data_IF_269739401645
#
_entry.id   IF_269739401645
#
_cell.length_a   1.000
_cell.length_b   1.000
_cell.length_c   1.000
_cell.angle_alpha   90.00
_cell.angle_beta   90.00
_cell.angle_gamma   90.00
#
_symmetry.space_group_name_H-M   'P 1'
#
loop_
_entity.id
_entity.type
_entity.pdbx_description
1 polymer ?
#
# COMPACT_ATOMS: atom_id res chain seq x y z
N UNK A 1 -26.38 32.42 36.00
CA UNK A 1 -26.02 31.59 35.36
C UNK A 1 -26.04 31.40 33.88
N UNK A 2 -24.98 31.45 33.18
CA UNK A 2 -24.95 31.90 31.66
C UNK A 2 -23.55 31.53 31.21
N UNK A 3 -23.13 30.73 31.99
CA UNK A 3 -21.86 29.73 31.66
C UNK A 3 -21.69 28.04 30.65
N UNK A 4 -23.03 27.60 31.01
CA UNK A 4 -22.97 26.75 30.60
C UNK A 4 -23.22 26.22 29.03
N UNK A 5 -23.75 26.65 28.59
CA UNK A 5 -23.83 26.49 26.92
C UNK A 5 -22.32 26.58 25.98
N UNK A 6 -21.96 27.27 26.29
CA UNK A 6 -20.59 27.42 25.58
C UNK A 6 -19.85 26.18 25.93
N UNK A 7 -19.64 25.56 26.71
CA UNK A 7 -18.82 24.24 26.54
C UNK A 7 -19.26 23.08 26.17
N UNK A 8 -20.41 22.80 25.91
CA UNK A 8 -21.24 22.18 25.39
C UNK A 8 -21.24 22.03 23.59
N UNK A 9 -21.09 23.44 23.19
CA UNK A 9 -21.18 23.41 21.95
C UNK A 9 -19.45 22.98 21.30
N UNK A 10 -18.51 23.36 22.59
CA UNK A 10 -16.81 22.96 22.04
C UNK A 10 -16.62 21.70 21.90
N UNK A 11 -17.00 21.37 22.65
CA UNK A 11 -17.09 19.44 23.10
C UNK A 11 -18.19 18.66 21.68
N UNK A 12 -18.60 19.23 21.17
CA UNK A 12 -19.03 18.61 19.84
C UNK A 12 -18.49 19.29 18.59
N UNK A 13 -17.39 20.39 18.45
CA UNK A 13 -17.00 20.49 17.29
C UNK A 13 -15.22 19.14 17.65
N UNK A 14 -14.99 18.22 18.48
CA UNK A 14 -13.79 17.36 18.54
C UNK A 14 -14.53 16.13 18.18
N UNK A 15 -15.27 15.87 16.96
CA UNK A 15 -15.69 14.87 16.69
C UNK A 15 -15.54 14.33 15.49
N UNK A 16 -14.68 14.91 15.11
CA UNK A 16 -14.55 14.92 13.29
C UNK A 16 -13.58 14.12 13.40
N UNK A 17 -14.25 12.65 13.43
CA UNK A 17 -13.57 11.60 13.17
C UNK A 17 -12.95 11.27 11.43
N UNK A 18 -11.28 11.65 11.70
CA UNK A 18 -10.84 11.20 10.84
C UNK A 18 -11.05 9.97 10.21
N UNK A 19 -12.11 9.69 8.79
CA UNK A 19 -12.56 8.30 8.33
C UNK A 19 -11.29 7.50 7.26
N UNK A 20 -10.84 6.71 8.11
CA UNK A 20 -9.73 5.87 7.14
C UNK A 20 -10.50 4.33 6.85
N UNK A 21 -10.11 3.75 6.09
CA UNK A 21 -11.68 2.78 5.72
C UNK A 21 -10.06 1.87 5.29
N UNK A 22 -10.09 0.63 5.89
CA UNK A 22 -9.19 -0.63 5.93
C UNK A 22 -10.27 -1.84 5.13
N UNK A 23 -9.29 -1.84 4.11
CA UNK A 23 -9.98 -3.01 2.78
C UNK A 23 -8.83 -4.23 2.82
N UNK A 24 -9.44 -5.40 3.14
CA UNK A 24 -8.81 -6.86 3.22
C UNK A 24 -9.27 -7.63 2.14
N UNK A 25 -8.39 -8.31 1.81
CA UNK A 25 -8.56 -9.73 0.46
C UNK A 25 -9.31 -10.40 1.84
N UNK A 26 -9.97 -11.73 1.07
CA UNK A 26 -10.41 -12.82 1.97
C UNK A 26 -9.16 -13.29 1.94
N UNK A 27 -9.27 -14.19 3.39
CA UNK A 27 -7.98 -15.28 3.23
C UNK A 27 -7.38 -16.33 2.47
N UNK A 28 -6.91 -16.71 2.31
CA UNK A 28 -5.87 -17.59 1.09
C UNK A 28 -6.47 -17.46 -0.07
N UNK A 29 -7.23 -16.78 -0.74
CA UNK A 29 -8.23 -16.33 -1.92
C UNK A 29 -7.57 -15.99 -2.98
N UNK A 30 -7.69 -16.50 -4.51
CA UNK A 30 -6.92 -15.90 -5.57
C UNK A 30 -8.17 -15.28 -6.28
N UNK A 31 -7.75 -13.80 -6.07
CA UNK A 31 -8.95 -13.36 -6.79
C UNK A 31 -8.05 -11.87 -7.59
N UNK A 32 -9.20 -11.18 -8.32
CA UNK A 32 -9.07 -10.18 -9.10
C UNK A 32 -8.79 -8.63 -8.17
N UNK A 33 -8.20 -7.79 -7.77
CA UNK A 33 -8.32 -6.11 -6.92
C UNK A 33 -9.23 -5.52 -7.60
N UNK A 34 -10.27 -5.77 -8.47
CA UNK A 34 -11.16 -4.81 -9.25
C UNK A 34 -12.49 -5.60 -8.84
N UNK A 35 -12.14 -6.51 -8.65
CA UNK A 35 -13.37 -7.76 -8.16
C UNK A 35 -14.32 -7.42 -6.64
N UNK A 36 -15.12 -6.89 -6.58
CA UNK A 36 -15.83 -7.23 -5.09
C UNK A 36 -15.91 -8.52 -4.24
N UNK A 37 -15.78 -9.31 -4.83
CA UNK A 37 -16.04 -10.79 -4.76
C UNK A 37 -15.01 -11.35 -3.54
N UNK A 38 -13.37 -10.43 -3.86
CA UNK A 38 -12.26 -10.56 -3.74
C UNK A 38 -11.72 -10.29 -2.19
N UNK A 39 -12.59 -9.52 -1.99
CA UNK A 39 -12.52 -8.38 -0.53
C UNK A 39 -13.51 -8.71 0.36
N UNK A 40 -13.59 -8.54 1.75
CA UNK A 40 -14.15 -8.67 3.11
C UNK A 40 -15.16 -7.68 3.17
N UNK A 41 -16.34 -7.63 3.07
CA UNK A 41 -17.26 -6.95 3.02
C UNK A 41 -17.92 -6.38 1.53
N UNK A 42 -17.34 -7.49 0.68
CA UNK A 42 -17.90 -7.17 -0.77
C UNK A 42 -17.81 -5.56 -1.57
N UNK A 43 -16.38 -4.87 -0.99
CA UNK A 43 -15.98 -3.75 -1.77
C UNK A 43 -14.70 -4.31 -1.98
N UNK A 44 -14.15 -3.89 -2.92
CA UNK A 44 -13.03 -3.44 -3.64
C UNK A 44 -12.33 -1.64 -3.33
N UNK A 45 -11.62 -1.85 -2.89
CA UNK A 45 -10.78 -0.43 -3.36
C UNK A 45 -10.51 0.21 -4.70
N UNK A 46 -11.61 0.83 -5.49
CA UNK A 46 -11.19 1.16 -6.70
C UNK A 46 -10.97 2.89 -6.22
N UNK A 47 -11.40 2.90 -5.07
CA UNK A 47 -11.13 4.55 -4.93
C UNK A 47 -10.81 4.46 -3.60
N UNK A 48 -9.49 5.36 -3.24
CA UNK A 48 -8.91 5.60 -1.68
C UNK A 48 -9.30 7.45 -1.23
N UNK A 49 -8.85 6.79 0.02
CA UNK A 49 -9.16 7.84 0.93
C UNK A 49 -7.89 8.53 1.84
N UNK A 50 -7.63 9.14 2.51
CA UNK A 50 -6.62 9.49 2.83
C UNK A 50 -6.31 8.66 4.56
N UNK A 51 -5.27 8.10 4.32
CA UNK A 51 -4.99 7.15 6.00
C UNK A 51 -5.90 6.06 5.23
N UNK A 52 -6.32 5.11 4.05
CA UNK A 52 -6.99 4.21 4.06
C UNK A 52 -5.68 3.00 4.10
N UNK A 53 -6.40 1.56 4.84
CA UNK A 53 -4.81 0.63 4.69
C UNK A 53 -5.88 -0.42 3.50
N UNK A 54 -4.98 -0.95 2.75
CA UNK A 54 -5.18 -2.46 1.86
C UNK A 54 -4.16 -3.36 2.29
N UNK A 55 -4.88 -4.63 2.79
CA UNK A 55 -4.36 -5.50 3.32
C UNK A 55 -4.65 -6.82 2.24
N UNK A 56 -3.43 -7.33 1.58
CA UNK A 56 -3.20 -8.83 1.12
C UNK A 56 -3.42 -9.69 1.79
N UNK A 57 -4.46 -10.28 2.05
CA UNK A 57 -4.82 -11.79 2.70
C UNK A 57 -4.69 -13.25 1.75
N UNK A 58 -3.54 -12.75 0.28
CA UNK A 58 -4.13 -13.92 -0.63
C UNK A 58 -3.45 -13.56 -1.90
N UNK A 59 -3.85 -14.15 -2.75
CA UNK A 59 -2.79 -13.62 -4.25
C UNK A 59 -4.12 -12.95 -4.75
N UNK A 60 -3.78 -11.61 -4.83
CA UNK A 60 -4.64 -10.62 -5.84
C UNK A 60 -4.04 -10.51 -7.17
N UNK A 61 -4.63 -10.20 -7.90
CA UNK A 61 -4.25 -9.69 -9.41
C UNK A 61 -4.84 -8.45 -9.60
N UNK A 62 -4.40 -7.42 -9.76
CA UNK A 62 -4.93 -6.29 -10.60
C UNK A 62 -4.83 -6.45 -12.24
N UNK A 63 -5.43 -5.99 -12.87
CA UNK A 63 -5.68 -6.25 -13.67
C UNK A 63 -5.09 -4.96 -15.18
N UNK A 64 -4.82 -3.92 -13.88
CA UNK A 64 -4.55 -2.86 -14.25
C UNK A 64 -3.77 -1.81 -13.63
N UNK A 65 -2.90 -0.62 -14.00
CA UNK A 65 -2.14 0.11 -13.39
C UNK A 65 -2.86 0.51 -11.83
N UNK A 66 -2.02 0.68 -10.95
CA UNK A 66 -2.43 0.64 -9.14
C UNK A 66 -1.61 2.56 -9.15
N UNK A 67 -2.55 3.60 -9.00
CA UNK A 67 -2.11 4.64 -9.01
C UNK A 67 -2.63 4.85 -7.42
N UNK A 68 -1.47 5.62 -6.46
CA UNK A 68 -1.88 6.12 -4.88
C UNK A 68 -1.46 7.51 -4.88
N UNK A 69 -2.38 8.58 -4.93
CA UNK A 69 -2.12 9.70 -5.04
C UNK A 69 -2.46 10.62 -3.78
N UNK A 70 -2.55 9.54 -2.50
CA UNK A 70 -2.99 9.71 -1.05
C UNK A 70 -2.46 8.82 -0.30
N UNK A 71 -2.55 9.36 0.84
CA UNK A 71 -1.57 8.61 2.13
C UNK A 71 -1.74 7.24 2.00
N UNK A 72 -1.77 6.17 1.63
CA UNK A 72 -2.47 5.02 1.47
C UNK A 72 -1.18 4.01 1.86
N UNK A 73 -1.21 2.79 3.04
CA UNK A 73 -0.34 2.08 2.92
C UNK A 73 -0.93 0.54 2.46
N UNK A 74 -0.18 0.03 1.48
CA UNK A 74 -0.29 -1.16 1.48
C UNK A 74 0.19 -2.67 1.49
N UNK A 75 -0.70 -3.46 2.17
CA UNK A 75 0.34 -4.53 2.79
C UNK A 75 0.16 -5.99 2.21
N UNK A 76 1.43 -6.32 1.89
CA UNK A 76 1.47 -7.67 1.36
C UNK A 76 1.71 -8.83 2.78
N UNK A 77 0.66 -9.13 2.97
CA UNK A 77 1.25 -10.15 4.20
C UNK A 77 1.93 -11.71 3.79
N UNK A 78 2.45 -11.91 5.16
CA UNK A 78 3.34 -13.32 5.44
C UNK A 78 2.85 -14.64 4.03
N UNK A 79 3.39 -15.02 3.19
CA UNK A 79 3.10 -15.78 2.02
C UNK A 79 1.97 -15.67 0.97
N UNK A 80 1.42 -14.27 1.20
CA UNK A 80 0.49 -13.82 0.58
C UNK A 80 1.35 -13.10 -0.82
N UNK A 81 0.57 -13.19 -2.30
CA UNK A 81 0.94 -12.23 -3.57
C UNK A 81 0.10 -11.02 -3.92
N UNK A 82 0.73 -10.49 -4.24
CA UNK A 82 -0.12 -9.14 -4.98
C UNK A 82 0.54 -9.18 -6.82
N UNK A 83 -0.02 -9.04 -7.11
CA UNK A 83 -0.01 -9.11 -8.81
C UNK A 83 -0.34 -7.78 -9.53
N UNK A 84 0.26 -7.00 -10.20
CA UNK A 84 0.17 -6.14 -11.15
C UNK A 84 0.63 -6.17 -12.56
N UNK A 85 -0.02 -5.78 -13.17
CA UNK A 85 -0.24 -6.35 -14.70
C UNK A 85 -0.10 -5.07 -15.26
N UNK A 86 0.00 -3.72 -14.45
CA UNK A 86 0.38 -2.24 -15.56
C UNK A 86 1.12 -1.49 -14.31
N UNK A 87 1.66 -0.58 -14.38
CA UNK A 87 2.23 0.19 -13.24
C UNK A 87 2.16 0.18 -12.05
N UNK A 88 2.87 0.19 -11.17
CA UNK A 88 2.50 0.45 -9.62
C UNK A 88 3.11 2.01 -9.66
N UNK A 89 2.17 3.10 -9.53
CA UNK A 89 2.37 4.60 -8.81
C UNK A 89 2.11 5.02 -7.34
N UNK A 90 3.32 4.62 -6.66
CA UNK A 90 3.64 5.43 -5.34
C UNK A 90 4.06 6.99 -4.87
N UNK A 91 3.42 7.88 -5.51
CA UNK A 91 4.36 9.43 -5.74
C UNK A 91 3.05 10.28 -4.80
N UNK A 92 2.53 10.06 -3.84
CA UNK A 92 2.11 11.12 -2.64
C UNK A 92 3.52 11.91 -2.13
N UNK A 93 3.04 12.78 -2.16
CA UNK A 93 4.18 13.69 -1.89
C UNK A 93 4.37 14.19 -0.52
N UNK A 94 3.23 14.39 0.14
CA UNK A 94 2.46 15.07 1.38
C UNK A 94 2.02 14.24 2.45
N UNK A 95 3.23 13.33 3.21
CA UNK A 95 2.87 12.93 3.82
C UNK A 95 4.12 11.73 4.93
N UNK A 96 4.29 11.35 6.04
CA UNK A 96 5.51 10.89 6.41
C UNK A 96 5.37 9.40 6.41
N UNK A 97 3.81 8.01 6.00
CA UNK A 97 3.74 7.06 5.84
C UNK A 97 4.03 6.41 4.67
N UNK A 98 3.85 5.59 5.24
CA UNK A 98 4.81 4.19 4.64
C UNK A 98 3.43 3.43 3.78
N UNK A 99 4.31 3.81 2.07
CA UNK A 99 3.14 3.48 1.24
C UNK A 99 3.14 1.91 0.84
N UNK A 100 4.28 0.99 0.85
CA UNK A 100 3.86 -0.39 0.83
C UNK A 100 4.25 -1.32 1.79
N UNK A 101 4.39 -2.40 2.19
CA UNK A 101 4.92 -3.25 3.46
C UNK A 101 4.54 -4.36 2.60
N UNK A 102 5.59 -5.27 2.71
CA UNK A 102 5.94 -6.20 2.14
C UNK A 102 6.14 -7.66 3.43
N UNK A 103 5.61 -8.24 3.92
CA UNK A 103 5.37 -8.95 5.40
C UNK A 103 6.25 -10.10 5.10
N UNK A 104 6.97 -10.55 6.04
CA UNK A 104 7.47 -12.07 5.89
C UNK A 104 7.94 -12.41 4.32
N UNK A 105 7.28 -13.86 3.88
CA UNK A 105 7.71 -14.50 2.70
C UNK A 105 6.72 -13.66 1.89
N UNK A 106 6.15 -12.82 1.93
CA UNK A 106 5.11 -11.87 0.82
C UNK A 106 5.81 -11.40 -0.50
N UNK A 107 5.27 -11.85 -1.26
CA UNK A 107 5.40 -11.42 -2.41
C UNK A 107 4.76 -10.08 -3.73
N UNK A 108 5.40 -9.22 -3.79
CA UNK A 108 4.79 -8.22 -4.93
C UNK A 108 5.50 -8.09 -6.38
N UNK A 109 4.53 -8.42 -7.72
CA UNK A 109 5.19 -8.13 -8.46
C UNK A 109 4.44 -7.41 -9.34
N UNK A 110 5.55 -6.61 -9.84
CA UNK A 110 4.68 -5.66 -11.13
C UNK A 110 5.33 -5.82 -12.61
N UNK A 111 4.07 -5.82 -13.36
CA UNK A 111 4.65 -6.47 -14.57
C UNK A 111 5.14 -4.91 -15.30
N UNK A 112 4.43 -3.53 -15.11
CA UNK A 112 5.11 -2.65 -15.38
C UNK A 112 5.90 -2.08 -14.74
N UNK A 113 6.24 -0.53 -14.75
CA UNK A 113 7.02 0.10 -14.12
C UNK A 113 6.61 0.25 -12.33
N UNK A 114 7.49 0.12 -11.71
CA UNK A 114 7.06 0.91 -10.37
C UNK A 114 7.62 2.21 -10.10
N UNK A 115 7.09 3.25 -9.62
CA UNK A 115 7.87 4.64 -9.11
C UNK A 115 7.03 4.94 -7.94
N UNK A 116 8.42 5.11 -7.39
CA UNK A 116 7.96 5.48 -6.05
C UNK A 116 8.80 6.77 -5.37
N UNK A 117 7.91 7.80 -4.76
CA UNK A 117 8.93 8.41 -4.01
C UNK A 117 9.19 8.41 -2.40
N UNK A 118 8.26 7.62 -1.85
CA UNK A 118 9.00 7.39 -0.37
C UNK A 118 8.99 6.02 0.22
N UNK A 119 8.34 5.84 1.13
CA UNK A 119 9.02 4.63 2.49
C UNK A 119 8.43 3.17 1.65
N UNK A 120 9.18 2.32 0.94
CA UNK A 120 8.86 0.83 0.81
C UNK A 120 9.54 0.19 1.49
N UNK A 121 8.85 -0.75 2.14
CA UNK A 121 9.63 -1.57 3.44
C UNK A 121 9.09 -3.10 2.94
N UNK A 122 10.22 -3.97 2.50
CA UNK A 122 10.34 -5.05 2.15
C UNK A 122 11.04 -5.70 3.09
N UNK A 123 10.25 -7.02 3.40
CA UNK A 123 11.17 -7.82 4.82
C UNK A 123 12.57 -8.48 4.28
N UNK A 124 13.10 -8.84 5.08
CA UNK A 124 14.14 -9.70 4.95
C UNK A 124 14.21 -10.81 3.81
N UNK A 125 12.54 -11.81 4.46
CA UNK A 125 12.40 -12.60 3.09
C UNK A 125 11.25 -12.32 2.13
N UNK A 126 11.10 -10.81 2.02
CA UNK A 126 9.88 -10.62 1.37
C UNK A 126 10.56 -10.32 0.22
N UNK A 127 9.56 -10.58 -1.19
CA UNK A 127 10.09 -9.98 -2.56
C UNK A 127 9.46 -9.06 -3.42
N UNK A 128 10.02 -8.41 -4.10
CA UNK A 128 9.43 -7.39 -4.86
C UNK A 128 9.66 -7.53 -6.32
N UNK A 129 9.27 -7.84 -6.93
CA UNK A 129 10.23 -8.16 -8.44
C UNK A 129 9.17 -6.86 -9.25
N UNK A 130 10.06 -6.41 -10.47
CA UNK A 130 9.29 -5.21 -11.07
C UNK A 130 10.34 -5.45 -12.64
N UNK A 131 9.22 -5.41 -13.50
CA UNK A 131 9.64 -6.21 -15.07
C UNK A 131 10.25 -5.26 -16.13
N UNK A 132 10.08 -3.72 -15.84
CA UNK A 132 10.11 -2.68 -16.79
C UNK A 132 11.58 -1.82 -15.86
N UNK A 133 11.12 -0.40 -15.29
CA UNK A 133 11.28 0.08 -14.93
C UNK A 133 11.34 0.53 -13.12
N UNK A 134 12.51 0.48 -12.85
CA UNK A 134 11.71 0.81 -10.93
C UNK A 134 12.55 2.85 -10.88
N UNK A 135 11.96 3.02 -10.66
CA UNK A 135 12.29 4.70 -10.56
C UNK A 135 11.89 5.04 -9.23
N UNK A 136 12.95 5.49 -8.47
CA UNK A 136 12.86 5.77 -6.86
C UNK A 136 13.65 7.11 -6.99
N UNK A 137 13.40 8.39 -6.43
CA UNK A 137 13.53 9.20 -6.41
C UNK A 137 15.02 9.88 -5.07
N UNK A 138 14.46 8.50 -3.35
CA UNK A 138 15.46 8.37 -2.70
C UNK A 138 15.60 7.29 -1.77
N UNK A 139 16.74 7.38 -1.42
CA UNK A 139 17.30 6.20 -0.60
C UNK A 139 17.34 5.07 -0.51
N UNK A 140 17.53 4.38 -1.82
CA UNK A 140 18.55 2.84 -1.94
C UNK A 140 19.37 3.06 -2.23
N UNK A 141 20.48 2.61 -1.20
CA UNK A 141 21.88 2.58 -1.07
C UNK A 141 22.59 1.05 -1.99
N UNK A 142 21.92 0.32 -2.12
CA UNK A 142 21.85 -0.89 -3.17
C UNK A 142 20.78 -1.79 -3.24
N UNK A 143 20.68 -1.64 -4.91
CA UNK A 143 19.73 -2.19 -6.07
C UNK A 143 20.21 -2.86 -6.68
N UNK A 144 20.64 -4.09 -7.19
CA UNK A 144 21.59 -4.72 -7.86
C UNK A 144 20.63 -5.54 -9.24
N UNK A 145 20.87 -4.81 -9.73
CA UNK A 145 19.70 -5.03 -11.65
C UNK A 145 20.66 -6.59 -11.75
N UNK A 146 19.93 -8.02 -11.93
CA UNK A 146 20.33 -8.94 -12.91
C UNK A 146 19.24 -9.21 -14.23
N UNK A 147 19.79 -8.64 -14.72
CA UNK A 147 19.08 -8.68 -16.40
C UNK A 147 18.12 -7.70 -16.29
N UNK A 148 16.98 -8.27 -16.79
CA UNK A 148 15.63 -7.42 -16.83
C UNK A 148 14.76 -7.27 -14.79
N UNK A 149 15.74 -7.63 -14.47
CA UNK A 149 15.19 -7.61 -12.80
C UNK A 149 15.34 -6.97 -12.01
N UNK A 150 15.12 -6.46 -10.94
CA UNK A 150 15.85 -5.40 -9.90
C UNK A 150 15.39 -6.14 -8.34
N UNK A 151 16.44 -6.55 -7.86
CA UNK A 151 16.24 -7.11 -6.71
C UNK A 151 17.22 -5.95 -5.53
N UNK A 152 16.16 -5.50 -4.83
CA UNK A 152 16.57 -4.11 -3.52
C UNK A 152 16.79 -5.39 -1.94
N UNK A 153 17.57 -4.88 -1.45
CA UNK A 153 17.94 -5.24 -0.12
C UNK A 153 18.23 -3.83 0.65
N UNK A 154 17.76 -4.06 1.62
CA UNK A 154 17.75 -3.01 2.74
C UNK A 154 19.24 -2.87 3.54
N UNK A 155 19.90 -2.25 3.89
CA UNK A 155 21.10 -2.56 4.70
C UNK A 155 20.54 -1.47 6.05
N UNK A 156 20.15 -2.24 7.00
CA UNK A 156 20.59 -1.81 8.30
C UNK A 156 21.36 -1.04 9.00
N UNK A 157 21.16 0.27 8.53
CA UNK A 157 22.26 0.63 9.79
C UNK A 157 22.03 0.95 11.13
N UNK A 158 22.89 0.31 12.41
CA UNK A 158 22.57 0.11 13.78
C UNK A 158 23.32 1.51 13.95
#
# INVERSE_FOLDING_TARGET
MKLRAGIVILLMLVSCQLFSTTYKSKVEYKGNWESNSSWQGGLAPLSFSNNDVIEINGTITSNSSITVDKQITIKVKDGDTLIIAGTLNLDYSSGSGLDMEVIGTGVVIVLGSLTTNKNLAVSNTGKLVCSRYFIQWRWFKYCKQFGRYLYCRRSFWA
#
